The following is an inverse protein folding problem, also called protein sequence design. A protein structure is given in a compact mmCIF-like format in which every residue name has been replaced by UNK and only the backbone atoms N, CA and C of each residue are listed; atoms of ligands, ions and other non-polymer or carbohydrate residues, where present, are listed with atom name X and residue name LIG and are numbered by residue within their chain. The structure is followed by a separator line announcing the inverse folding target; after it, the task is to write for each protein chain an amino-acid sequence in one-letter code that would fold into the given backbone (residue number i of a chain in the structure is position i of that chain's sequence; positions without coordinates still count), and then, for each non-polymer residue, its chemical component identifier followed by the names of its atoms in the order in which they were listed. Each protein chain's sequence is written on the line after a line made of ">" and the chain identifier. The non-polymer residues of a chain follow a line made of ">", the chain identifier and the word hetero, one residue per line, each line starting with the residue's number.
data_IF_638389772043
#
_entry.id   IF_638389772043
#
_cell.length_a   1.000
_cell.length_b   1.000
_cell.length_c   1.000
_cell.angle_alpha   90.00
_cell.angle_beta   90.00
_cell.angle_gamma   90.00
#
_symmetry.space_group_name_H-M   'P 1'
#
loop_
_entity.id
_entity.type
_entity.pdbx_description
1 polymer ?
#
# COMPACT_ATOMS: atom_id res chain seq x y z
N UNK A 1 -7.73 -26.90 0.37
CA UNK A 1 -8.40 -26.86 1.90
C UNK A 1 -10.13 -27.54 1.87
N UNK A 2 -10.94 -26.13 0.50
CA UNK A 2 -12.58 -26.70 1.05
C UNK A 2 -12.61 -27.68 0.08
N UNK A 3 -12.06 -28.31 -1.44
CA UNK A 3 -12.38 -29.31 -1.78
C UNK A 3 -12.40 -30.77 -0.75
N UNK A 4 -11.04 -30.41 0.25
CA UNK A 4 -11.16 -31.80 1.05
C UNK A 4 -12.67 -31.91 2.02
N UNK A 5 -12.67 -30.99 2.58
CA UNK A 5 -13.74 -30.40 3.51
C UNK A 5 -15.45 -30.97 2.73
N UNK A 6 -15.24 -30.76 1.58
CA UNK A 6 -16.52 -30.73 0.95
C UNK A 6 -16.35 -32.45 0.59
N UNK A 7 -15.49 -32.78 0.13
CA UNK A 7 -15.76 -34.08 0.02
C UNK A 7 -15.95 -35.06 0.95
N UNK A 8 -15.34 -34.48 2.28
CA UNK A 8 -15.82 -35.31 3.57
C UNK A 8 -17.61 -35.08 4.07
N UNK A 9 -17.94 -34.05 3.55
CA UNK A 9 -19.16 -33.68 3.69
C UNK A 9 -20.26 -34.45 2.44
N UNK A 10 -19.76 -34.54 1.10
CA UNK A 10 -20.64 -35.44 0.55
C UNK A 10 -20.57 -37.03 0.72
N UNK A 11 -18.99 -37.44 1.29
CA UNK A 11 -18.90 -39.09 1.47
C UNK A 11 -20.55 -39.39 3.24
N UNK A 12 -20.18 -38.18 3.43
CA UNK A 12 -21.68 -38.14 4.92
C UNK A 12 -22.92 -38.25 4.04
N UNK A 13 -23.15 -37.27 3.16
CA UNK A 13 -24.47 -37.40 2.46
C UNK A 13 -24.45 -38.71 2.11
N UNK A 14 -23.43 -38.77 1.24
CA UNK A 14 -24.12 -40.69 0.92
C UNK A 14 -24.33 -41.71 2.06
N UNK A 15 -23.60 -41.53 2.82
CA UNK A 15 -23.72 -42.52 4.13
C UNK A 15 -25.32 -42.35 4.77
N UNK A 16 -25.72 -41.03 4.88
CA UNK A 16 -26.84 -40.82 5.43
C UNK A 16 -28.15 -41.09 3.79
N UNK A 17 -28.09 -40.83 2.59
CA UNK A 17 -28.79 -40.98 1.93
C UNK A 17 -28.70 -42.94 1.62
N UNK A 18 -27.58 -43.53 1.88
CA UNK A 18 -28.32 -44.79 1.75
C UNK A 18 -28.54 -45.76 2.99
N UNK A 19 -28.50 -44.94 4.13
CA UNK A 19 -29.38 -45.33 5.23
C UNK A 19 -30.79 -44.97 5.21
N UNK A 20 -31.35 -43.96 4.85
CA UNK A 20 -32.55 -43.31 4.51
C UNK A 20 -33.09 -43.93 3.25
N UNK A 21 -32.75 -45.23 2.70
CA UNK A 21 -32.97 -45.60 0.96
C UNK A 21 -33.54 -44.50 0.14
N UNK A 22 -32.86 -43.38 0.32
CA UNK A 22 -33.17 -42.01 -0.67
C UNK A 22 -32.55 -42.78 -1.99
N UNK A 23 -33.38 -42.67 -3.17
CA UNK A 23 -32.98 -43.21 -4.54
C UNK A 23 -31.81 -43.06 -4.89
N UNK A 24 -30.90 -43.93 -5.18
CA UNK A 24 -29.97 -43.71 -6.32
C UNK A 24 -30.00 -42.56 -6.98
N UNK A 25 -30.83 -42.22 -7.86
CA UNK A 25 -30.76 -40.84 -8.21
C UNK A 25 -30.01 -39.98 -8.02
N UNK A 26 -30.57 -39.35 -6.73
CA UNK A 26 -29.86 -38.61 -5.43
C UNK A 26 -28.26 -38.56 -5.21
N UNK A 27 -27.68 -40.07 -4.91
CA UNK A 27 -26.42 -39.97 -4.64
C UNK A 27 -25.47 -39.79 -5.89
N UNK A 28 -25.86 -40.31 -7.63
CA UNK A 28 -25.29 -40.17 -8.43
C UNK A 28 -25.43 -38.65 -8.98
N UNK A 29 -26.43 -37.56 -8.63
CA UNK A 29 -26.56 -36.40 -8.97
C UNK A 29 -25.43 -35.74 -7.99
N UNK A 30 -25.57 -36.18 -6.82
CA UNK A 30 -24.20 -35.08 -5.45
C UNK A 30 -22.98 -35.40 -5.93
N UNK A 31 -22.49 -36.92 -6.60
CA UNK A 31 -21.51 -37.34 -7.11
C UNK A 31 -20.94 -36.69 -8.43
N UNK A 32 -22.28 -36.21 -9.30
CA UNK A 32 -21.75 -35.52 -10.59
C UNK A 32 -21.57 -34.24 -10.14
N UNK A 33 -22.20 -33.50 -9.57
CA UNK A 33 -22.01 -32.19 -8.86
C UNK A 33 -21.06 -32.00 -8.55
N UNK A 34 -20.42 -32.44 -7.26
CA UNK A 34 -19.34 -32.56 -6.77
C UNK A 34 -17.90 -32.73 -7.68
N UNK A 35 -18.27 -34.10 -8.99
CA UNK A 35 -17.19 -34.19 -9.89
C UNK A 35 -16.52 -32.56 -10.71
N UNK A 36 -18.33 -32.11 -10.62
CA UNK A 36 -18.20 -30.80 -11.49
C UNK A 36 -16.94 -29.45 -10.92
N UNK A 37 -17.40 -29.87 -9.68
CA UNK A 37 -17.17 -28.76 -8.83
C UNK A 37 -15.66 -28.68 -8.74
N UNK A 38 -14.98 -29.92 -8.62
CA UNK A 38 -13.94 -30.83 -8.75
C UNK A 38 -13.06 -29.86 -10.20
N UNK A 39 -13.60 -30.52 -11.02
CA UNK A 39 -13.54 -30.02 -12.21
C UNK A 39 -13.24 -28.57 -12.61
N UNK A 40 -13.86 -27.82 -11.90
CA UNK A 40 -14.17 -25.68 -12.23
C UNK A 40 -13.06 -25.50 -11.31
N UNK A 41 -13.31 -26.40 -10.14
CA UNK A 41 -12.14 -25.61 -8.85
C UNK A 41 -10.88 -26.22 -9.07
N UNK A 42 -10.51 -26.71 -9.62
CA UNK A 42 -9.00 -27.39 -9.90
C UNK A 42 -7.76 -26.34 -10.26
N UNK A 43 -8.48 -25.41 -11.07
CA UNK A 43 -7.48 -23.88 -10.86
C UNK A 43 -7.44 -23.15 -9.93
N UNK A 44 -5.60 -23.31 -10.33
CA UNK A 44 -5.03 -22.93 -8.53
C UNK A 44 -5.43 -20.96 -8.83
N UNK A 45 -5.38 -20.32 -9.32
CA UNK A 45 -6.42 -19.08 -9.93
C UNK A 45 -7.36 -19.18 -9.73
N UNK A 46 -7.71 -18.03 -8.63
CA UNK A 46 -9.19 -17.72 -8.74
C UNK A 46 -9.21 -16.87 -9.23
N UNK A 47 -8.70 -16.14 -9.73
CA UNK A 47 -8.75 -14.89 -10.75
C UNK A 47 -8.78 -15.39 -12.18
N UNK A 48 -9.13 -16.69 -12.59
CA UNK A 48 -8.96 -17.29 -13.90
C UNK A 48 -9.72 -16.10 -15.29
N UNK A 49 -10.64 -15.16 -14.56
CA UNK A 49 -10.75 -14.69 -15.54
C UNK A 49 -9.73 -12.88 -16.07
N UNK A 50 -8.81 -12.98 -15.34
CA UNK A 50 -7.58 -11.69 -15.61
C UNK A 50 -6.82 -12.25 -17.04
N UNK A 51 -6.23 -11.72 -17.52
CA UNK A 51 -5.62 -12.12 -18.99
C UNK A 51 -4.10 -11.27 -18.38
N UNK A 52 -3.67 -10.25 -17.85
CA UNK A 52 -2.65 -10.06 -17.83
C UNK A 52 -2.14 -10.65 -16.57
N UNK A 53 -2.43 -11.45 -16.09
CA UNK A 53 -2.01 -11.66 -14.79
C UNK A 53 -0.71 -12.75 -14.43
N UNK A 54 0.92 -11.87 -13.71
CA UNK A 54 1.76 -12.55 -13.83
C UNK A 54 1.88 -13.48 -12.34
N UNK A 55 1.11 -13.28 -11.39
CA UNK A 55 1.41 -13.39 -9.92
C UNK A 55 0.15 -13.34 -9.52
N UNK A 56 -0.58 -14.47 -8.44
CA UNK A 56 -1.59 -14.58 -7.83
C UNK A 56 -0.79 -15.59 -6.49
N UNK A 57 -1.50 -15.29 -5.33
CA UNK A 57 -1.90 -16.15 -4.19
C UNK A 57 -1.60 -14.94 -2.58
N UNK A 58 -1.50 -16.14 -1.63
CA UNK A 58 -2.11 -14.51 -0.24
C UNK A 58 -1.03 -15.02 0.60
N UNK A 59 -1.05 -13.92 1.42
CA UNK A 59 -0.21 -14.10 2.30
C UNK A 59 -1.21 -14.24 3.67
N UNK A 60 -0.68 -13.74 5.30
CA UNK A 60 -1.05 -13.52 5.83
C UNK A 60 -2.37 -12.19 5.92
N UNK A 61 -1.83 -11.37 5.59
CA UNK A 61 -2.59 -10.07 5.48
C UNK A 61 -3.36 -9.50 3.99
N UNK A 62 -2.94 -10.01 3.05
CA UNK A 62 -3.41 -10.33 1.83
C UNK A 62 -3.84 -11.36 0.97
N UNK A 63 -4.83 -11.07 0.16
CA UNK A 63 -4.77 -11.79 -1.39
C UNK A 63 -3.86 -10.97 -2.14
N UNK A 64 -3.19 -11.12 -3.18
CA UNK A 64 -2.09 -10.46 -3.74
C UNK A 64 -2.74 -10.96 -5.20
N UNK A 65 -2.44 -9.95 -6.07
CA UNK A 65 -2.39 -10.13 -7.56
C UNK A 65 -1.37 -9.15 -8.26
N UNK A 66 -0.44 -9.29 -9.00
CA UNK A 66 -0.18 -8.88 -9.82
C UNK A 66 0.09 -9.18 -11.27
N UNK A 67 -0.51 -8.29 -12.30
CA UNK A 67 -0.70 -8.21 -13.64
C UNK A 67 0.47 -6.64 -14.11
N UNK A 68 1.17 -7.48 -15.14
CA UNK A 68 2.10 -6.85 -15.81
C UNK A 68 1.22 -6.56 -17.16
N UNK A 69 1.68 -5.59 -17.90
CA UNK A 69 1.35 -5.52 -19.21
C UNK A 69 2.98 -4.57 -19.62
N UNK A 70 3.06 -4.39 -21.52
CA UNK A 70 4.31 -3.38 -21.93
C UNK A 70 4.73 -2.37 -21.12
N UNK A 71 3.53 -1.71 -20.34
CA UNK A 71 3.94 -0.11 -19.88
C UNK A 71 4.24 -0.15 -18.55
N UNK A 72 3.17 -1.45 -17.74
CA UNK A 72 3.44 -1.17 -16.15
C UNK A 72 3.31 -2.26 -15.92
N UNK A 73 3.28 -2.55 -14.24
CA UNK A 73 3.67 -3.63 -13.41
C UNK A 73 2.45 -2.84 -12.34
N UNK A 74 1.50 -3.95 -11.92
CA UNK A 74 0.90 -3.18 -11.07
C UNK A 74 0.35 -4.48 -9.72
N UNK A 75 0.09 -3.96 -8.89
CA UNK A 75 -0.25 -4.57 -6.99
C UNK A 75 -1.56 -4.56 -7.42
N UNK A 76 -2.28 -5.01 -7.45
CA UNK A 76 -3.55 -5.05 -6.59
C UNK A 76 -3.68 -6.01 -5.12
N UNK A 77 -4.29 -5.62 -3.85
CA UNK A 77 -4.53 -6.44 -2.97
C UNK A 77 -5.90 -6.36 -2.73
N UNK A 78 -6.61 -7.45 -2.55
CA UNK A 78 -7.95 -8.29 -1.46
C UNK A 78 -9.16 -7.55 -2.18
N UNK A 79 -9.11 -5.75 -2.57
CA UNK A 79 -10.09 -5.07 -3.74
C UNK A 79 -9.73 -5.80 -5.38
N UNK A 80 -11.15 -6.27 -5.62
CA UNK A 80 -11.12 -6.68 -7.31
C UNK A 80 -10.64 -5.43 -7.74
N UNK A 81 -10.28 -5.32 -8.83
CA UNK A 81 -9.73 -4.24 -9.58
C UNK A 81 -9.30 -2.29 -8.80
N UNK A 82 -8.67 -2.79 -7.60
CA UNK A 82 -8.18 -1.89 -6.76
C UNK A 82 -6.90 -1.82 -7.29
N UNK A 83 -5.80 -1.12 -7.86
CA UNK A 83 -4.48 -0.85 -7.72
C UNK A 83 -3.88 -0.22 -6.52
N UNK A 84 -3.29 -1.14 -5.86
CA UNK A 84 -2.48 -0.38 -4.65
C UNK A 84 -0.99 0.51 -5.05
N UNK A 85 -0.82 -0.26 -6.12
CA UNK A 85 1.12 0.72 -6.54
C UNK A 85 1.01 -0.26 -8.33
N UNK A 86 1.68 0.86 -8.51
CA UNK A 86 2.23 0.93 -9.87
C UNK A 86 3.87 1.23 -10.34
N UNK A 87 4.54 -0.10 -10.65
CA UNK A 87 5.75 0.73 -11.36
C UNK A 87 5.85 0.72 -12.90
N UNK A 88 6.43 1.82 -13.41
CA UNK A 88 6.16 2.19 -14.43
C UNK A 88 7.54 1.57 -15.50
N UNK A 89 7.72 0.99 -16.48
CA UNK A 89 8.52 0.32 -17.43
C UNK A 89 9.37 1.35 -18.26
N UNK A 90 8.82 2.47 -18.56
CA UNK A 90 9.13 3.40 -18.98
C UNK A 90 9.33 4.62 -17.81
N UNK A 91 10.38 5.96 -18.75
CA UNK A 91 10.71 6.89 -17.46
C UNK A 91 9.90 7.73 -17.92
N UNK A 92 8.71 7.29 -17.33
CA UNK A 92 8.03 8.51 -16.62
C UNK A 92 7.22 8.66 -15.48
N UNK A 93 6.14 9.39 -14.62
CA UNK A 93 5.73 9.39 -13.23
C UNK A 93 4.56 8.21 -13.77
N UNK A 94 4.05 8.03 -12.84
CA UNK A 94 3.10 6.65 -12.34
C UNK A 94 1.94 7.83 -12.74
N UNK A 95 1.60 8.83 -12.19
CA UNK A 95 0.07 10.00 -11.76
C UNK A 95 -0.07 9.37 -10.91
N UNK A 96 0.39 8.73 -9.88
CA UNK A 96 -0.69 8.34 -8.52
C UNK A 96 0.26 9.22 -7.26
N UNK A 97 -0.62 8.71 -6.30
CA UNK A 97 0.19 9.79 -5.38
C UNK A 97 1.37 9.95 -4.71
N UNK A 98 2.24 8.95 -4.91
CA UNK A 98 3.40 8.74 -4.67
C UNK A 98 4.47 9.75 -5.40
N UNK A 99 3.99 9.99 -6.40
CA UNK A 99 4.33 11.24 -7.45
C UNK A 99 4.29 12.66 -6.78
N UNK A 100 3.16 13.20 -6.37
CA UNK A 100 2.89 13.87 -5.26
C UNK A 100 3.94 13.80 -4.07
N UNK A 101 3.91 12.88 -3.43
CA UNK A 101 4.72 12.48 -2.34
C UNK A 101 5.73 13.13 -2.54
N UNK A 102 6.53 12.99 -3.39
CA UNK A 102 8.01 13.45 -3.84
C UNK A 102 8.27 15.01 -3.45
N UNK A 103 7.09 15.87 -3.50
CA UNK A 103 7.07 16.80 -2.27
C UNK A 103 7.86 16.77 -1.20
N UNK A 104 7.91 15.97 -0.46
CA UNK A 104 8.19 16.23 0.93
C UNK A 104 9.73 16.19 0.92
N UNK A 105 10.65 15.16 0.14
CA UNK A 105 11.88 15.61 0.29
C UNK A 105 12.32 17.03 -0.70
N UNK A 106 10.99 17.43 -1.52
CA UNK A 106 11.72 18.78 -1.96
C UNK A 106 11.25 20.19 -1.13
N UNK A 107 10.50 19.87 -0.12
CA UNK A 107 10.30 20.71 0.96
C UNK A 107 12.15 21.04 1.85
N UNK A 108 12.57 20.23 1.62
CA UNK A 108 13.92 20.22 2.35
C UNK A 108 15.35 20.67 1.01
N UNK A 109 14.57 21.42 0.68
CA UNK A 109 15.83 22.24 -0.81
C UNK A 109 17.04 22.32 -0.59
N UNK A 110 17.29 23.04 0.80
CA UNK A 110 19.05 23.41 1.42
C UNK A 110 19.59 21.74 1.74
N UNK A 111 19.11 20.50 1.99
CA UNK A 111 19.99 19.66 2.08
C UNK A 111 19.94 19.22 0.98
N UNK A 112 21.24 18.06 0.85
CA UNK A 112 21.47 17.37 -0.12
C UNK A 112 21.33 16.34 -0.28
N UNK A 113 20.08 15.75 -1.41
CA UNK A 113 19.64 13.99 -1.07
C UNK A 113 20.63 12.68 -0.78
N UNK A 114 21.75 12.73 -0.78
CA UNK A 114 22.46 12.23 -0.22
C UNK A 114 23.02 12.11 1.03
N UNK A 115 22.25 13.26 1.90
CA UNK A 115 22.45 13.24 3.25
C UNK A 115 20.77 13.16 3.69
N UNK A 116 20.06 13.17 3.17
CA UNK A 116 18.50 13.03 3.29
C UNK A 116 18.11 10.80 3.87
N UNK A 117 17.65 11.37 5.38
CA UNK A 117 17.53 9.61 5.65
C UNK A 117 15.74 9.79 5.85
N UNK A 118 15.25 9.12 4.72
CA UNK A 118 13.47 8.94 4.47
C UNK A 118 13.41 7.59 5.01
N UNK A 119 12.58 7.57 5.82
CA UNK A 119 12.09 6.45 6.31
C UNK A 119 10.07 6.14 5.88
N UNK A 120 9.82 5.17 5.54
CA UNK A 120 8.59 4.92 4.78
C UNK A 120 7.51 3.48 5.36
N UNK A 121 6.45 4.21 6.23
CA UNK A 121 5.41 2.95 6.98
C UNK A 121 4.82 2.75 5.89
N UNK A 122 4.79 1.85 5.93
CA UNK A 122 3.81 0.75 4.73
C UNK A 122 4.62 0.97 3.18
N UNK A 123 5.99 0.30 3.15
CA UNK A 123 7.24 0.40 2.08
C UNK A 123 6.31 -0.16 0.60
N UNK A 124 5.05 -1.48 0.98
CA UNK A 124 4.55 -1.71 -0.36
C UNK A 124 5.15 -2.14 -1.38
N UNK A 125 5.28 -2.20 -2.39
CA UNK A 125 6.17 -2.19 -3.37
C UNK A 125 7.58 -1.20 -3.73
N UNK A 126 7.76 -0.36 -3.09
CA UNK A 126 8.61 0.24 -3.13
C UNK A 126 8.43 1.51 -4.12
N UNK A 127 7.65 1.73 -4.90
CA UNK A 127 7.66 2.59 -5.82
C UNK A 127 7.88 4.16 -5.52
N UNK A 128 7.58 4.43 -4.23
CA UNK A 128 8.10 6.09 -3.66
C UNK A 128 9.64 6.04 -3.57
N UNK A 129 9.86 4.77 -3.48
CA UNK A 129 11.75 4.66 -2.87
C UNK A 129 12.13 5.13 -4.29
N UNK A 130 11.63 4.36 -4.85
CA UNK A 130 12.57 3.71 -6.59
C UNK A 130 12.22 5.27 -7.01
N UNK A 131 11.08 6.10 -7.45
CA UNK A 131 11.21 7.36 -7.77
C UNK A 131 11.78 8.37 -7.25
N UNK A 132 11.65 8.42 -5.96
CA UNK A 132 12.52 9.14 -4.98
C UNK A 132 14.06 9.22 -5.41
N UNK A 133 14.58 8.00 -5.61
CA UNK A 133 16.03 7.60 -6.09
C UNK A 133 16.18 8.31 -7.25
N UNK A 134 15.27 8.04 -8.29
CA UNK A 134 15.64 7.96 -9.79
C UNK A 134 15.54 9.63 -9.78
N UNK A 135 14.74 10.08 -9.30
CA UNK A 135 14.24 11.69 -9.72
C UNK A 135 14.79 12.96 -8.81
N UNK A 136 15.03 12.66 -7.67
CA UNK A 136 15.39 13.94 -7.00
C UNK A 136 16.87 13.51 -6.42
N UNK A 137 17.24 12.24 -6.64
CA UNK A 137 18.91 11.91 -5.83
C UNK A 137 18.71 10.48 -5.40
N UNK A 138 20.57 10.11 -4.99
CA UNK A 138 20.43 8.99 -4.27
C UNK A 138 19.60 9.44 -2.57
N UNK A 139 19.20 9.01 -2.02
CA UNK A 139 19.28 9.14 -0.90
C UNK A 139 19.12 7.80 -0.02
N UNK A 140 19.41 8.01 1.27
CA UNK A 140 18.91 6.74 2.43
C UNK A 140 17.53 6.52 2.50
N UNK A 141 17.16 5.57 1.94
CA UNK A 141 15.62 5.57 1.79
C UNK A 141 15.78 3.78 2.97
N UNK A 142 14.72 3.46 3.73
CA UNK A 142 14.61 2.30 4.26
C UNK A 142 12.89 2.22 4.35
N UNK A 143 12.32 1.11 4.66
CA UNK A 143 11.01 1.14 4.39
C UNK A 143 10.28 -0.07 5.66
N UNK A 144 9.29 -0.08 6.43
CA UNK A 144 8.68 -1.18 6.91
C UNK A 144 7.50 -1.48 6.41
N UNK A 145 7.41 -2.75 6.47
CA UNK A 145 6.14 -3.59 5.82
C UNK A 145 5.94 -4.53 6.64
N UNK A 146 4.61 -4.53 6.93
CA UNK A 146 4.13 -5.63 7.41
C UNK A 146 4.09 -7.13 6.55
N UNK A 147 3.93 -7.13 5.53
CA UNK A 147 3.52 -8.20 4.67
C UNK A 147 4.75 -8.47 3.92
N UNK A 148 5.48 -9.19 4.45
CA UNK A 148 6.99 -9.88 4.02
C UNK A 148 6.53 -10.31 2.71
N UNK A 149 5.72 -11.00 2.11
CA UNK A 149 5.11 -11.26 0.75
C UNK A 149 5.17 -10.32 -0.39
N UNK A 150 4.84 -9.09 0.03
CA UNK A 150 4.74 -7.36 -0.65
C UNK A 150 6.06 -7.65 -1.31
N UNK A 151 7.10 -6.98 -0.13
CA UNK A 151 8.34 -7.43 0.00
C UNK A 151 9.32 -8.09 -0.78
N UNK A 152 8.64 -9.53 -0.81
CA UNK A 152 9.43 -10.19 -2.02
C UNK A 152 8.85 -9.84 -3.23
N UNK A 153 7.65 -10.00 -3.56
CA UNK A 153 7.07 -8.96 -4.93
C UNK A 153 7.46 -8.09 -5.59
N UNK A 154 7.83 -6.86 -4.37
CA UNK A 154 8.61 -5.70 -4.55
C UNK A 154 10.10 -6.20 -5.34
N UNK A 155 11.05 -6.59 -5.05
CA UNK A 155 11.78 -7.19 -5.29
C UNK A 155 12.13 -7.90 -7.10
N UNK A 156 11.17 -8.49 -7.02
CA UNK A 156 10.93 -10.07 -8.24
C UNK A 156 10.14 -8.75 -9.08
N UNK A 157 9.35 -7.84 -9.00
CA UNK A 157 8.35 -7.66 -10.18
C UNK A 157 8.48 -5.97 -10.46
N UNK A 158 8.85 -5.28 -9.11
CA UNK A 158 8.29 -3.64 -9.05
C UNK A 158 9.64 -3.11 -9.03
N UNK A 159 11.24 -3.47 -9.36
CA UNK A 159 12.70 -3.10 -9.74
C UNK A 159 12.87 -2.49 -8.39
N UNK A 160 12.25 -2.93 -7.06
CA UNK A 160 12.76 -2.18 -5.32
C UNK A 160 14.35 -2.95 -5.38
N UNK A 161 15.38 -2.07 -5.21
CA UNK A 161 16.63 -2.13 -5.28
C UNK A 161 17.12 -2.80 -3.84
N UNK A 162 18.03 -4.12 -4.30
CA UNK A 162 18.14 -5.09 -2.58
C UNK A 162 19.47 -3.89 -1.45
N UNK A 163 19.36 -2.80 -2.29
CA UNK A 163 20.70 -1.89 -1.18
C UNK A 163 19.50 -0.42 -0.24
N UNK A 164 18.07 -0.73 -0.62
CA UNK A 164 17.09 -0.21 -0.11
C UNK A 164 16.35 -1.57 1.01
N UNK A 165 16.97 -1.41 2.41
CA UNK A 165 16.69 -2.07 3.67
C UNK A 165 15.23 -1.78 3.64
N UNK A 166 14.40 -3.50 3.92
CA UNK A 166 12.59 -3.17 4.20
C UNK A 166 12.26 -4.43 5.08
N UNK A 167 12.29 -3.70 6.24
CA UNK A 167 12.07 -4.28 8.30
C UNK A 167 10.25 -5.27 7.97
N UNK A 168 10.70 -6.16 7.76
CA UNK A 168 9.20 -6.90 8.11
C UNK A 168 8.91 -7.01 9.28
N UNK A 169 7.43 -5.80 9.48
CA UNK A 169 7.11 -5.32 11.46
C UNK A 169 5.78 -4.25 11.22
N UNK A 170 5.34 -4.25 12.34
CA UNK A 170 4.19 -3.24 12.28
C UNK A 170 5.17 -2.05 12.36
N UNK A 171 4.90 -0.94 11.76
CA UNK A 171 5.21 0.15 11.37
C UNK A 171 5.31 1.34 12.65
N UNK A 172 3.90 1.14 13.39
CA UNK A 172 4.24 1.46 14.94
C UNK A 172 4.60 0.93 15.66
N UNK A 173 5.20 -0.51 15.89
CA UNK A 173 5.88 -0.46 16.62
C UNK A 173 7.11 -0.95 16.43
N UNK A 174 7.66 -0.54 15.11
CA UNK A 174 9.10 0.15 14.59
C UNK A 174 9.48 1.08 15.16
N UNK A 175 8.79 1.90 15.00
CA UNK A 175 8.92 3.34 15.70
C UNK A 175 9.04 3.48 17.04
N UNK A 176 8.44 2.86 17.58
CA UNK A 176 8.62 2.14 19.27
C UNK A 176 9.77 1.69 19.48
N UNK A 177 10.13 0.86 18.88
CA UNK A 177 11.76 0.00 18.90
C UNK A 177 13.16 1.00 18.51
N UNK A 178 12.90 2.04 17.63
CA UNK A 178 13.74 2.78 16.71
C UNK A 178 14.07 4.08 17.87
N UNK A 179 15.18 4.75 17.89
CA UNK A 179 15.66 5.98 18.21
C UNK A 179 16.51 6.63 16.91
N UNK A 180 16.35 6.29 15.99
CA UNK A 180 16.73 7.05 14.72
C UNK A 180 15.54 7.96 14.34
N UNK A 181 16.34 9.15 14.07
CA UNK A 181 15.68 10.75 13.35
C UNK A 181 15.79 10.58 11.82
N UNK A 182 14.66 10.81 10.90
CA UNK A 182 14.37 10.91 9.48
C UNK A 182 14.08 12.22 9.21
N UNK A 183 14.51 12.58 7.93
CA UNK A 183 14.44 13.69 7.33
C UNK A 183 12.61 13.90 6.91
N UNK A 184 12.55 12.83 6.42
CA UNK A 184 10.74 12.65 5.86
C UNK A 184 10.24 11.25 6.25
N UNK A 185 9.15 11.36 6.82
CA UNK A 185 8.49 9.97 7.10
C UNK A 185 7.57 9.92 6.38
N UNK A 186 7.30 8.86 5.23
CA UNK A 186 6.09 8.82 4.47
C UNK A 186 5.05 7.71 5.41
N UNK A 187 4.00 8.01 5.38
CA UNK A 187 2.88 6.92 6.13
C UNK A 187 2.02 6.72 5.01
N UNK A 188 2.15 5.80 4.90
CA UNK A 188 1.13 5.29 3.73
C UNK A 188 0.98 3.25 3.88
N UNK A 189 0.68 3.21 5.40
CA UNK A 189 0.28 2.11 5.77
C UNK A 189 -1.23 1.97 5.62
N UNK A 190 -1.82 1.46 4.88
CA UNK A 190 -3.48 1.04 4.92
C UNK A 190 -3.43 -0.34 4.77
N UNK A 191 -4.57 -0.97 4.95
CA UNK A 191 -5.55 -2.25 4.93
C UNK A 191 -6.51 -1.96 4.64
N UNK A 192 -6.55 -2.23 3.33
CA UNK A 192 -7.57 -2.33 1.98
C UNK A 192 -7.59 -0.79 2.02
N UNK A 193 -9.03 0.05 2.26
CA UNK A 193 -9.32 1.34 2.19
C UNK A 193 -9.41 2.31 3.53
N UNK A 194 -8.83 1.49 4.05
CA UNK A 194 -8.62 2.26 5.73
C UNK A 194 -7.51 2.36 6.20
N UNK A 195 -7.11 3.14 6.94
CA UNK A 195 -5.90 3.54 7.95
C UNK A 195 -6.13 2.93 9.25
N UNK A 196 -5.16 2.15 9.65
CA UNK A 196 -5.19 0.91 10.87
C UNK A 196 -5.59 1.97 11.80
N UNK A 197 -6.67 1.34 13.16
CA UNK A 197 -6.67 2.77 13.61
C UNK A 197 -5.69 2.93 15.15
N UNK A 198 -4.74 2.17 15.12
CA UNK A 198 -3.20 2.57 15.58
C UNK A 198 -2.35 3.38 14.98
N UNK A 199 -2.13 3.64 13.88
CA UNK A 199 -1.95 5.08 13.51
C UNK A 199 -2.01 5.87 12.50
N UNK A 200 -3.68 6.11 13.30
CA UNK A 200 -4.26 7.58 12.89
C UNK A 200 -4.49 8.38 14.26
N UNK A 201 -3.98 7.56 15.70
CA UNK A 201 -4.25 8.32 16.99
C UNK A 201 -3.06 9.63 16.84
N UNK A 202 -3.50 10.46 17.78
CA UNK A 202 -2.36 11.94 18.57
C UNK A 202 -1.51 11.26 18.72
N UNK A 203 -1.06 10.08 19.83
CA UNK A 203 -0.15 9.32 19.67
C UNK A 203 1.12 8.58 18.43
N UNK A 204 0.16 8.36 17.75
CA UNK A 204 0.94 7.87 16.72
C UNK A 204 1.75 9.12 15.87
N UNK A 205 0.82 10.01 15.66
CA UNK A 205 1.62 10.93 15.20
C UNK A 205 2.32 11.88 15.89
N UNK A 206 2.31 11.97 17.19
CA UNK A 206 3.44 12.58 18.52
C UNK A 206 4.57 11.62 18.08
N UNK A 207 4.48 10.37 17.92
CA UNK A 207 5.73 9.34 18.00
C UNK A 207 5.88 9.59 16.45
N UNK A 208 5.63 9.60 15.49
CA UNK A 208 6.43 10.00 13.91
C UNK A 208 6.89 12.07 14.16
N UNK A 209 6.34 12.22 15.08
CA UNK A 209 7.17 14.09 15.20
C UNK A 209 8.38 13.52 15.68
N UNK A 210 8.36 12.70 16.72
CA UNK A 210 9.59 12.55 18.12
C UNK A 210 11.00 11.94 17.30
N UNK A 211 10.37 11.14 15.89
CA UNK A 211 11.69 10.68 15.05
C UNK A 211 11.25 11.67 13.59
N UNK A 212 11.03 12.62 13.51
CA UNK A 212 11.80 13.38 12.96
C UNK A 212 12.83 14.42 13.33
N UNK A 213 13.73 14.77 12.28
CA UNK A 213 14.87 15.98 12.49
C UNK A 213 13.70 17.22 12.79
N UNK A 214 14.52 18.40 12.89
CA UNK A 214 14.03 19.50 13.40
C UNK A 214 13.29 20.13 12.30
N UNK A 215 13.51 20.23 11.15
CA UNK A 215 13.15 20.88 10.00
C UNK A 215 12.45 19.88 9.33
N UNK A 216 12.43 18.53 9.90
CA UNK A 216 11.40 16.82 9.22
C UNK A 216 10.15 17.31 8.56
N UNK A 217 10.08 16.47 7.81
CA UNK A 217 8.64 16.30 6.63
C UNK A 217 8.09 14.92 7.05
N UNK A 218 6.73 15.08 7.61
CA UNK A 218 6.00 13.68 7.40
C UNK A 218 4.62 13.95 6.10
N UNK A 219 4.89 13.14 5.56
CA UNK A 219 3.74 12.77 4.24
C UNK A 219 3.07 11.78 4.64
N UNK A 220 1.77 12.05 4.74
CA UNK A 220 0.57 11.29 4.70
C UNK A 220 -0.05 10.87 3.64
N UNK A 221 -0.65 9.97 2.75
CA UNK A 221 -1.64 9.46 1.97
C UNK A 221 -2.93 9.21 2.54
N UNK A 222 -3.63 9.84 2.29
CA UNK A 222 -4.83 9.90 2.85
C UNK A 222 -5.75 9.35 1.50
N UNK A 223 -6.47 7.95 1.87
CA UNK A 223 -7.07 7.57 -0.14
C UNK A 223 -8.64 7.34 0.80
N UNK A 224 -8.85 8.14 0.88
CA UNK A 224 -10.50 8.16 1.12
C UNK A 224 -11.46 8.97 1.24
N UNK A 225 -12.66 8.70 0.49
CA UNK A 225 -13.87 9.07 -0.08
C UNK A 225 -14.44 10.22 0.94
N UNK A 226 -14.59 11.32 0.48
CA UNK A 226 -15.61 11.89 1.07
C UNK A 226 -14.83 13.54 1.57
N UNK A 227 -16.18 14.21 0.88
CA UNK A 227 -15.86 15.65 0.52
C UNK A 227 -17.11 16.86 1.36
N UNK A 228 -17.16 16.22 2.54
CA UNK A 228 -18.81 16.73 3.10
C UNK A 228 -17.92 17.13 4.68
N UNK A 229 -18.52 18.16 5.55
CA UNK A 229 -18.14 17.85 6.63
C UNK A 229 -18.54 16.89 7.98
N UNK A 230 -17.26 16.85 8.65
CA UNK A 230 -17.13 15.79 9.04
C UNK A 230 -17.14 14.29 8.96
N UNK A 231 -15.69 14.19 7.24
CA UNK A 231 -15.56 13.10 7.11
C UNK A 231 -14.86 12.44 7.92
N UNK A 232 -14.03 11.16 7.79
CA UNK A 232 -12.81 10.65 7.76
C UNK A 232 -11.52 11.85 7.75
N UNK A 233 -11.50 12.12 6.03
CA UNK A 233 -10.19 12.80 6.60
C UNK A 233 -9.78 14.41 7.13
N UNK A 234 -11.34 14.61 7.55
CA UNK A 234 -11.11 15.85 8.21
C UNK A 234 -10.70 15.15 9.78
N UNK A 235 -11.32 14.44 10.11
CA UNK A 235 -11.28 13.93 12.03
C UNK A 235 -9.39 13.85 11.30
N UNK A 236 -8.80 13.38 10.36
CA UNK A 236 -7.61 12.72 10.47
C UNK A 236 -6.79 13.53 10.30
N UNK A 237 -7.03 14.74 9.69
CA UNK A 237 -6.23 16.35 9.54
C UNK A 237 -6.43 16.64 11.08
N UNK A 238 -7.58 17.25 11.72
CA UNK A 238 -7.57 17.46 12.51
C UNK A 238 -6.68 16.59 14.11
N UNK A 239 -6.88 16.07 13.83
CA UNK A 239 -6.22 14.53 14.95
C UNK A 239 -4.38 14.87 14.24
N UNK A 240 -3.83 15.53 13.40
CA UNK A 240 -2.85 15.65 12.88
C UNK A 240 -2.10 17.32 12.99
N UNK A 241 -3.48 17.65 13.08
CA UNK A 241 -3.00 19.21 13.52
C UNK A 241 -2.96 19.90 14.85
N UNK A 242 -3.84 18.28 15.98
CA UNK A 242 -2.87 18.55 17.30
C UNK A 242 -1.94 18.62 17.40
N UNK A 243 -0.37 17.61 16.75
CA UNK A 243 0.61 17.62 16.72
C UNK A 243 1.69 18.49 16.30
N UNK A 244 1.40 18.71 14.57
CA UNK A 244 1.93 19.60 13.75
C UNK A 244 1.18 20.80 13.33
N UNK A 245 2.20 21.97 13.67
CA UNK A 245 1.64 23.50 13.10
C UNK A 245 1.23 23.74 11.71
N UNK A 246 2.07 23.10 10.87
CA UNK A 246 1.92 23.32 9.49
C UNK A 246 1.25 21.91 8.54
N UNK A 247 0.46 22.50 8.04
CA UNK A 247 -0.05 21.42 7.07
C UNK A 247 -0.41 22.07 6.02
N UNK A 248 -0.01 21.19 4.53
CA UNK A 248 -0.17 21.33 3.50
C UNK A 248 -0.94 19.95 2.62
N UNK A 249 -2.12 20.24 2.00
CA UNK A 249 -3.12 19.69 1.21
C UNK A 249 -2.48 19.62 0.11
N UNK A 250 -2.54 18.27 -1.21
CA UNK A 250 -2.11 18.62 -2.70
C UNK A 250 -3.23 17.60 -2.92
N UNK A 251 -4.04 17.89 -3.65
CA UNK A 251 -5.34 16.70 -4.03
C UNK A 251 -4.77 15.88 -5.48
N UNK A 252 -4.77 14.36 -5.80
CA UNK A 252 -3.80 13.90 -6.69
C UNK A 252 -4.91 13.68 -7.39
N UNK A 253 -4.72 14.51 -9.13
CA UNK A 253 -5.84 14.72 -9.81
C UNK A 253 -6.04 13.01 -10.12
N UNK A 254 -7.80 13.26 -10.78
CA UNK A 254 -8.24 11.95 -11.39
C UNK A 254 -8.70 10.68 -10.09
N UNK A 255 -8.10 10.87 -8.85
CA UNK A 255 -7.88 9.84 -8.49
C UNK A 255 -8.76 10.44 -6.54
N UNK A 256 -9.05 9.42 -6.02
CA UNK A 256 -9.65 9.83 -4.63
C UNK A 256 -8.55 10.25 -3.19
N UNK A 257 -7.18 9.97 -3.75
CA UNK A 257 -6.23 10.37 -2.63
C UNK A 257 -6.03 11.87 -2.40
N UNK A 258 -5.61 11.68 -1.59
CA UNK A 258 -4.77 13.45 -1.10
C UNK A 258 -3.66 13.18 -0.15
N UNK A 259 -2.55 14.10 -0.36
CA UNK A 259 -1.10 14.55 -0.04
C UNK A 259 -1.79 15.37 1.12
N UNK A 260 -1.30 14.45 2.46
CA UNK A 260 -1.17 15.63 3.40
C UNK A 260 0.25 15.49 3.74
N UNK A 261 1.24 17.28 3.67
CA UNK A 261 2.52 16.98 4.31
C UNK A 261 2.72 17.79 5.61
N UNK A 262 3.27 17.39 5.90
CA UNK A 262 3.65 18.48 7.86
C UNK A 262 4.69 18.32 7.99
N UNK A 263 4.81 20.17 8.38
CA UNK A 263 6.08 20.58 8.44
C UNK A 263 6.56 20.61 10.24
N UNK A 264 7.29 20.20 11.04
CA UNK A 264 7.83 20.66 12.41
C UNK A 264 7.96 22.28 12.67
N UNK A 265 8.57 23.62 11.59
CA UNK A 265 8.46 24.50 11.85
C UNK A 265 8.03 25.42 10.76
N UNK A 266 7.06 26.22 10.87
CA UNK A 266 6.59 26.82 10.12
C UNK A 266 8.03 27.86 9.57
N UNK A 267 8.70 27.97 7.97
CA UNK A 267 9.29 28.26 7.36
C UNK A 267 8.48 29.06 5.92
N UNK A 268 8.93 30.22 5.78
CA UNK A 268 8.27 31.00 4.92
C UNK A 268 7.61 30.87 3.44
N UNK A 269 6.51 31.23 3.02
CA UNK A 269 5.70 31.29 1.54
C UNK A 269 6.72 31.08 0.23
N UNK A 270 7.79 31.28 0.59
CA UNK A 270 8.86 31.79 -0.60
C UNK A 270 9.42 30.45 -1.27
N UNK A 271 9.67 29.26 -0.59
CA UNK A 271 9.65 27.99 -1.05
C UNK A 271 8.51 27.31 -1.79
N UNK A 272 7.15 27.36 -1.37
CA UNK A 272 5.89 26.98 -1.75
C UNK A 272 5.60 26.86 -3.51
N UNK A 273 5.99 28.58 -3.71
CA UNK A 273 6.01 29.14 -5.00
C UNK A 273 7.09 28.67 -5.81
N UNK A 274 8.50 27.98 -5.59
CA UNK A 274 9.32 27.31 -6.24
C UNK A 274 9.17 25.53 -6.47
N UNK A 275 8.37 25.35 -5.47
CA UNK A 275 7.84 23.45 -5.96
C UNK A 275 6.81 24.08 -6.89
N UNK A 276 5.93 25.01 -7.06
CA UNK A 276 4.77 24.91 -7.98
C UNK A 276 5.30 25.44 -9.62
N UNK A 277 6.74 25.76 -9.22
CA UNK A 277 7.06 26.18 -10.43
C UNK A 277 8.13 25.19 -11.30
N UNK A 278 8.15 24.32 -10.45
CA UNK A 278 9.04 23.13 -10.43
C UNK A 278 8.26 21.89 -11.07
N UNK A 279 7.16 22.08 -10.17
CA UNK A 279 6.29 20.52 -10.45
C UNK A 279 5.72 20.41 -11.83
N UNK A 280 5.30 21.88 -12.47
CA UNK A 280 4.56 22.27 -13.76
C UNK A 280 5.81 22.07 -14.76
N UNK A 281 7.36 22.02 -14.38
CA UNK A 281 8.54 21.41 -15.51
C UNK A 281 8.13 20.12 -15.88
N UNK A 282 7.94 18.79 -14.51
CA UNK A 282 7.70 17.38 -14.58
C UNK A 282 6.68 16.96 -15.08
N UNK A 283 5.67 17.64 -15.38
CA UNK A 283 4.73 16.99 -16.00
C UNK A 283 4.52 17.90 -17.61
#
# INVERSE_FOLDING_TARGET
>A
TFLIFSGILLVLAIVYFVNVCAGKKKVIVSVVIFALCCGLGYSDSFAFWEKDLTYEGESVYNYLQVSEDDTSVRLSTNVLFGVQSVYMKQDRLTGMYYDYAMAAPLMLADKKPSDMDVLILGMGTGTYATQCRKYLGDMNVEGVEIDEKITQLSRKYFSLSEDVPVTTYDGRAYLNAMDKKYDVIMVDAYQDITIPFQMSSVEFFTLVKDHLNEDGVMVVNMNMRGSGDGNINQYLSDTIGQVFDAEYTVDVANTTNRELLHRTIRRSWRICRQIQSRSQMLI
#
